data_IF_721371353479
#
_entry.id   IF_721371353479
#
_cell.length_a   1.000
_cell.length_b   1.000
_cell.length_c   1.000
_cell.angle_alpha   90.00
_cell.angle_beta   90.00
_cell.angle_gamma   90.00
#
_symmetry.space_group_name_H-M   'P 1'
#
loop_
_entity.id
_entity.type
_entity.pdbx_description
1 polymer ?
#
# COMPACT_ATOMS: atom_id res chain seq x y z
N UNK A 1 -41.63 -50.19 -36.47
CA UNK A 1 -39.87 -50.46 -36.29
C UNK A 1 -40.09 -48.79 -35.84
N UNK A 2 -39.74 -48.27 -34.54
CA UNK A 2 -39.55 -46.88 -34.04
C UNK A 2 -38.13 -47.16 -33.49
N UNK A 3 -37.50 -46.45 -34.24
CA UNK A 3 -36.15 -45.57 -33.92
C UNK A 3 -36.09 -44.59 -32.37
N UNK A 4 -35.51 -44.55 -31.70
CA UNK A 4 -35.26 -43.64 -30.59
C UNK A 4 -34.47 -42.10 -30.83
N UNK A 5 -35.22 -41.12 -30.57
CA UNK A 5 -34.15 -40.03 -30.67
C UNK A 5 -33.07 -39.98 -29.66
N UNK A 6 -32.12 -39.93 -29.98
CA UNK A 6 -30.91 -39.09 -29.01
C UNK A 6 -31.08 -38.27 -28.99
N UNK A 7 -31.25 -37.39 -27.63
CA UNK A 7 -30.77 -36.07 -26.72
C UNK A 7 -29.72 -36.00 -26.42
N UNK A 8 -29.13 -35.05 -26.75
CA UNK A 8 -27.36 -34.42 -26.84
C UNK A 8 -27.84 -33.54 -25.57
N UNK A 9 -26.70 -33.67 -24.50
CA UNK A 9 -26.78 -32.47 -23.28
C UNK A 9 -26.17 -31.07 -23.84
N UNK A 10 -26.62 -30.85 -24.58
CA UNK A 10 -25.46 -29.09 -25.01
C UNK A 10 -26.02 -27.59 -24.12
N UNK A 11 -25.87 -28.14 -22.72
CA UNK A 11 -26.05 -27.28 -21.08
C UNK A 11 -24.67 -27.22 -20.99
N UNK A 12 -23.35 -27.47 -21.11
CA UNK A 12 -22.09 -27.52 -20.53
C UNK A 12 -20.68 -26.34 -20.79
N UNK A 13 -21.72 -25.39 -21.90
CA UNK A 13 -20.25 -25.08 -22.19
C UNK A 13 -20.43 -23.01 -21.79
N UNK A 14 -21.54 -22.88 -21.16
CA UNK A 14 -22.20 -21.30 -20.68
C UNK A 14 -21.74 -21.26 -19.28
N UNK A 15 -21.32 -22.14 -18.40
CA UNK A 15 -21.04 -21.91 -17.30
C UNK A 15 -19.74 -21.46 -16.72
N UNK A 16 -18.54 -21.68 -17.79
CA UNK A 16 -17.49 -21.89 -17.85
C UNK A 16 -16.90 -20.45 -17.98
N UNK A 17 -17.35 -19.67 -18.72
CA UNK A 17 -17.08 -17.89 -19.12
C UNK A 17 -17.35 -17.19 -18.03
N UNK A 18 -18.37 -17.17 -17.11
CA UNK A 18 -18.08 -16.61 -16.09
C UNK A 18 -17.21 -16.50 -15.06
N UNK A 19 -16.27 -17.30 -14.63
CA UNK A 19 -15.22 -17.02 -13.50
C UNK A 19 -13.96 -16.59 -14.15
N UNK A 20 -14.05 -16.22 -15.12
CA UNK A 20 -12.90 -15.35 -15.83
C UNK A 20 -12.92 -13.59 -15.73
N UNK A 21 -14.18 -12.88 -15.30
CA UNK A 21 -13.89 -11.54 -14.82
C UNK A 21 -13.90 -11.73 -13.54
N UNK A 22 -12.99 -12.02 -12.81
CA UNK A 22 -11.87 -11.68 -11.54
C UNK A 22 -11.10 -10.69 -12.11
N UNK A 23 -11.52 -9.74 -12.21
CA UNK A 23 -10.96 -8.12 -13.17
C UNK A 23 -10.14 -8.00 -11.19
N UNK A 24 -8.82 -7.96 -11.49
CA UNK A 24 -8.20 -6.52 -10.21
C UNK A 24 -8.88 -5.69 -9.57
N UNK A 25 -9.78 -5.96 -8.78
CA UNK A 25 -10.23 -4.69 -8.42
C UNK A 25 -9.13 -3.72 -7.76
N UNK A 26 -9.44 -2.64 -8.29
CA UNK A 26 -7.99 -1.40 -8.56
C UNK A 26 -8.55 -0.85 -6.91
N UNK A 27 -7.49 -0.03 -5.99
CA UNK A 27 -7.29 0.29 -4.90
C UNK A 27 -8.41 1.62 -4.84
N UNK A 28 -9.28 1.57 -4.52
CA UNK A 28 -10.03 3.23 -4.29
C UNK A 28 -9.55 3.87 -3.22
N UNK A 29 -8.80 3.48 -2.18
CA UNK A 29 -8.49 4.54 -1.08
C UNK A 29 -6.57 4.65 -1.77
N UNK A 30 -6.37 4.58 -2.54
CA UNK A 30 -5.26 4.98 -2.61
C UNK A 30 -5.17 6.67 -2.72
N UNK A 31 -4.20 6.51 -1.88
CA UNK A 31 -3.51 8.23 -1.08
C UNK A 31 -4.61 9.00 -1.03
N UNK A 32 -5.98 8.46 -0.89
CA UNK A 32 -6.77 9.30 -0.07
C UNK A 32 -7.21 8.95 1.22
N UNK A 33 -7.32 7.74 1.82
CA UNK A 33 -7.70 7.71 3.34
C UNK A 33 -6.51 7.63 3.78
N UNK A 34 -6.61 8.29 5.10
CA UNK A 34 -5.65 7.72 6.15
C UNK A 34 -5.68 7.04 6.95
N UNK A 35 -4.72 6.55 7.27
CA UNK A 35 -4.19 5.64 7.66
C UNK A 35 -3.27 5.66 9.03
N UNK A 36 -3.00 5.09 10.41
CA UNK A 36 -2.31 4.93 11.39
C UNK A 36 -1.34 4.17 10.82
N UNK A 37 0.22 4.68 11.43
CA UNK A 37 1.02 3.67 11.06
C UNK A 37 1.34 3.28 12.30
N UNK A 38 1.78 1.74 12.41
CA UNK A 38 1.70 1.02 13.49
C UNK A 38 2.83 -0.09 13.32
N UNK A 39 3.78 -0.25 14.57
CA UNK A 39 4.72 -1.07 14.94
C UNK A 39 4.27 -2.30 15.32
N UNK A 40 4.85 -3.47 15.85
CA UNK A 40 4.94 -4.25 16.29
C UNK A 40 5.71 -3.71 17.84
N UNK A 41 4.46 -3.75 18.90
CA UNK A 41 4.88 -3.53 20.12
C UNK A 41 5.09 -4.28 21.45
N UNK A 42 5.98 -4.40 22.32
CA UNK A 42 6.36 -5.19 23.12
C UNK A 42 6.00 -6.21 23.45
N UNK A 43 4.37 -6.20 23.63
CA UNK A 43 3.86 -7.63 23.75
C UNK A 43 3.32 -8.51 22.54
N UNK A 44 4.23 -7.68 21.32
CA UNK A 44 4.13 -8.33 20.25
C UNK A 44 2.59 -8.25 19.44
N UNK A 45 1.85 -7.10 19.99
CA UNK A 45 0.85 -6.37 18.96
C UNK A 45 1.00 -5.31 18.52
N UNK A 46 -0.18 -5.23 17.47
CA UNK A 46 0.32 -3.73 17.04
C UNK A 46 0.20 -2.52 17.76
N UNK A 47 0.79 -1.53 17.70
CA UNK A 47 0.91 -0.23 18.97
C UNK A 47 1.28 0.32 17.30
N UNK A 48 0.55 2.11 17.67
CA UNK A 48 0.74 3.04 16.87
C UNK A 48 2.26 3.84 16.79
N UNK A 49 3.06 3.85 15.78
CA UNK A 49 3.89 5.04 15.93
C UNK A 49 3.27 6.23 16.23
N UNK A 50 4.57 6.39 16.96
CA UNK A 50 4.34 8.41 17.22
C UNK A 50 5.48 9.09 16.76
N UNK A 51 4.89 10.35 16.49
CA UNK A 51 5.48 11.48 15.37
C UNK A 51 7.11 11.37 15.76
N UNK A 52 6.99 11.45 17.27
CA UNK A 52 8.66 11.64 17.74
C UNK A 52 9.70 10.07 17.75
N UNK A 53 8.62 9.50 16.77
CA UNK A 53 9.91 7.73 16.19
C UNK A 53 10.27 8.20 15.00
N UNK A 54 9.54 9.19 14.39
CA UNK A 54 9.72 9.49 12.77
C UNK A 54 11.37 9.94 12.66
N UNK A 55 11.89 9.42 11.91
CA UNK A 55 13.46 9.96 11.51
C UNK A 55 13.45 10.86 10.33
N UNK A 56 13.51 12.32 10.42
CA UNK A 56 13.93 13.06 9.18
C UNK A 56 14.42 12.59 8.10
N UNK A 57 14.31 12.72 6.72
CA UNK A 57 14.60 11.95 5.48
C UNK A 57 13.99 10.95 5.62
N UNK A 58 13.65 9.85 6.10
CA UNK A 58 13.15 8.22 5.63
C UNK A 58 11.56 8.71 5.56
N UNK A 59 11.25 7.43 4.25
CA UNK A 59 9.80 7.55 4.51
C UNK A 59 9.76 6.16 5.95
N UNK A 60 8.00 5.97 6.06
CA UNK A 60 8.17 5.07 6.84
C UNK A 60 6.70 4.04 6.30
N UNK A 61 6.62 2.43 6.54
CA UNK A 61 5.86 2.09 5.89
C UNK A 61 5.62 1.11 7.04
N UNK A 62 3.99 0.87 6.95
CA UNK A 62 3.03 -0.22 8.04
C UNK A 62 2.73 -1.31 7.26
N UNK A 63 2.80 -2.36 7.54
CA UNK A 63 1.94 -3.31 7.04
C UNK A 63 0.84 -3.64 8.31
N UNK A 64 -0.27 -3.90 7.42
CA UNK A 64 -1.21 -4.50 8.60
C UNK A 64 -2.58 -3.29 8.92
N UNK A 65 -2.62 -2.62 8.22
CA UNK A 65 -3.25 -0.97 8.12
C UNK A 65 -4.65 -1.62 7.49
N UNK A 66 -5.24 -1.89 8.77
CA UNK A 66 -6.73 -2.44 8.34
C UNK A 66 -7.36 -1.40 7.89
N UNK A 67 -7.75 0.08 7.76
CA UNK A 67 -8.08 1.23 7.20
C UNK A 67 -7.69 0.93 5.50
N UNK A 68 -6.56 0.40 5.32
CA UNK A 68 -6.48 0.20 3.71
C UNK A 68 -6.67 -1.02 3.41
N UNK A 69 -7.09 -1.21 1.67
CA UNK A 69 -7.40 -2.15 0.85
C UNK A 69 -6.53 -2.97 0.82
N UNK A 70 -5.51 -2.57 0.40
CA UNK A 70 -4.07 -3.35 0.41
C UNK A 70 -3.70 -3.72 1.77
N UNK A 71 -3.45 -3.13 2.76
CA UNK A 71 -2.83 -3.21 4.09
C UNK A 71 -1.70 -2.60 4.56
N UNK A 72 -1.20 -1.48 3.34
CA UNK A 72 -0.43 -0.72 3.65
C UNK A 72 -0.59 0.56 3.42
N UNK A 73 0.72 1.54 4.56
CA UNK A 73 -0.07 2.98 5.17
C UNK A 73 1.23 3.27 4.96
N UNK A 74 1.85 4.30 4.22
CA UNK A 74 3.09 4.93 3.97
C UNK A 74 3.02 6.60 4.34
N UNK A 75 4.07 6.72 4.99
CA UNK A 75 4.31 8.49 5.30
C UNK A 75 5.35 8.38 4.38
N UNK A 76 5.59 9.42 3.18
CA UNK A 76 6.49 9.44 2.65
C UNK A 76 7.39 10.65 3.67
N UNK A 77 8.82 10.76 3.00
CA UNK A 77 9.65 11.74 3.58
C UNK A 77 9.71 12.88 3.52
N UNK A 78 8.46 13.70 2.46
CA UNK A 78 7.66 14.60 2.51
C UNK A 78 7.06 15.02 3.82
N UNK A 79 6.15 13.90 3.39
CA UNK A 79 5.17 14.00 4.86
C UNK A 79 5.77 13.41 6.17
N UNK A 80 6.82 13.12 6.08
CA UNK A 80 7.61 13.09 7.65
C UNK A 80 8.15 14.30 8.11
N UNK A 81 8.68 15.19 6.81
CA UNK A 81 9.50 16.47 7.56
C UNK A 81 8.47 17.39 7.79
N UNK A 82 7.18 17.42 7.18
CA UNK A 82 5.76 18.11 7.38
C UNK A 82 5.40 18.16 8.52
N UNK A 83 5.35 17.13 9.41
CA UNK A 83 5.01 17.00 10.82
C UNK A 83 5.93 16.94 11.59
N UNK A 84 7.09 16.77 11.32
CA UNK A 84 8.33 17.16 12.69
C UNK A 84 9.08 18.30 12.47
N UNK A 85 8.48 19.21 11.44
CA UNK A 85 8.04 21.16 11.16
C UNK A 85 6.99 21.17 12.10
N UNK A 86 5.94 20.33 12.31
CA UNK A 86 4.43 21.26 13.14
C UNK A 86 5.47 20.87 14.81
N UNK A 87 5.73 19.74 14.85
CA UNK A 87 6.72 19.44 16.21
C UNK A 87 7.30 20.21 16.80
N UNK A 88 8.34 21.09 15.80
CA UNK A 88 8.95 22.38 16.29
C UNK A 88 8.34 23.37 17.05
N UNK A 89 7.30 23.83 16.15
CA UNK A 89 6.45 24.96 17.16
C UNK A 89 5.25 24.50 18.35
N UNK A 90 5.34 23.19 18.09
CA UNK A 90 3.98 22.49 18.89
C UNK A 90 4.34 21.13 19.68
N UNK A 91 5.49 21.14 20.33
CA UNK A 91 5.92 19.98 20.60
C UNK A 91 5.25 18.62 21.39
N UNK A 92 3.85 18.90 21.58
CA UNK A 92 2.88 18.27 22.16
C UNK A 92 2.38 17.39 20.70
N UNK A 93 2.72 17.70 19.74
CA UNK A 93 2.43 17.20 18.58
C UNK A 93 3.56 15.62 18.32
N UNK A 94 4.71 15.43 19.12
CA UNK A 94 5.68 14.20 19.39
C UNK A 94 4.95 13.21 19.95
N UNK A 95 3.68 13.42 20.60
CA UNK A 95 3.14 12.43 21.41
C UNK A 95 1.91 11.81 20.63
N UNK A 96 1.53 12.22 19.63
CA UNK A 96 0.62 11.70 18.34
C UNK A 96 1.23 10.59 17.44
N UNK A 97 0.01 10.08 17.30
CA UNK A 97 0.04 8.92 16.81
C UNK A 97 0.60 9.44 15.00
N UNK A 98 1.36 9.14 14.44
CA UNK A 98 1.50 9.41 13.10
C UNK A 98 1.04 8.82 12.25
N UNK A 99 0.34 10.10 11.44
CA UNK A 99 -0.89 9.53 10.33
C UNK A 99 0.12 9.56 8.87
N UNK A 100 -0.33 8.46 8.12
CA UNK A 100 -0.11 7.87 7.07
C UNK A 100 -1.31 8.39 5.90
N UNK A 101 -1.19 7.40 4.22
CA UNK A 101 -1.87 7.54 3.55
C UNK A 101 -1.84 5.93 2.78
N UNK A 102 -3.33 5.21 3.08
CA UNK A 102 -3.26 4.07 2.39
C UNK A 102 -1.99 4.01 0.83
N UNK A 103 -1.75 3.17 0.71
CA UNK A 103 -0.53 2.70 -0.29
C UNK A 103 -0.45 1.34 -0.91
N UNK A 104 -0.32 1.06 -1.82
CA UNK A 104 0.12 -0.33 -2.36
C UNK A 104 1.78 -0.90 -2.84
N UNK A 105 2.24 -2.15 -3.59
CA UNK A 105 3.40 -2.37 -4.05
C UNK A 105 3.15 -1.56 -5.12
N UNK A 106 4.13 -1.94 -6.07
CA UNK A 106 3.98 -1.49 -7.04
C UNK A 106 5.70 -1.90 -7.43
N UNK A 107 5.43 -2.21 -9.25
CA UNK A 107 7.07 -2.60 -9.70
C UNK A 107 7.13 -0.94 -10.54
N UNK A 108 9.00 -1.52 -10.30
CA UNK A 108 9.56 -0.14 -11.11
C UNK A 108 9.06 0.07 -12.75
N UNK A 109 9.09 1.71 -12.57
CA UNK A 109 8.55 1.65 -14.22
C UNK A 109 6.69 1.96 -14.52
N UNK A 110 6.00 1.12 -13.44
CA UNK A 110 4.73 0.94 -13.71
C UNK A 110 3.59 2.31 -13.08
N UNK A 111 3.96 3.02 -14.39
CA UNK A 111 3.25 4.42 -13.34
C UNK A 111 1.25 3.97 -13.17
N UNK A 112 0.61 3.33 -14.11
CA UNK A 112 -0.69 3.10 -13.76
C UNK A 112 -1.05 2.13 -12.30
N UNK A 113 0.13 1.54 -12.03
CA UNK A 113 -0.60 1.07 -10.98
C UNK A 113 -0.55 1.93 -9.67
N UNK A 114 0.14 3.46 -9.41
CA UNK A 114 -0.32 4.29 -8.64
C UNK A 114 -1.52 5.30 -9.11
N UNK A 115 -1.71 5.27 -9.88
CA UNK A 115 -3.04 6.27 -10.69
C UNK A 115 -4.09 5.77 -10.04
N UNK A 116 -4.96 6.93 -8.91
CA UNK A 116 -6.14 6.79 -8.41
C UNK A 116 -6.98 6.27 -10.07
N UNK A 117 -8.36 5.43 -9.06
CA UNK A 117 -9.35 5.23 -10.55
C UNK A 117 -10.45 6.52 -10.76
N UNK A 118 -10.17 7.34 -9.87
CA UNK A 118 -11.32 8.25 -9.79
C UNK A 118 -11.49 9.40 -10.29
N UNK A 119 -11.94 9.88 -11.17
CA UNK A 119 -11.33 11.16 -12.07
C UNK A 119 -11.66 12.69 -11.36
N UNK A 120 -12.26 12.78 -10.58
CA UNK A 120 -11.93 13.73 -9.64
C UNK A 120 -11.08 13.93 -8.46
N UNK A 121 -10.36 12.53 -8.40
CA UNK A 121 -8.97 12.59 -7.35
C UNK A 121 -7.14 12.72 -8.67
N UNK A 122 -7.81 12.29 -10.05
CA UNK A 122 -6.48 12.92 -10.87
C UNK A 122 -6.53 13.90 -11.35
N UNK A 123 -7.29 14.72 -10.83
CA UNK A 123 -7.10 16.76 -10.76
C UNK A 123 -6.12 16.78 -9.77
N UNK A 124 -6.69 16.31 -8.48
CA UNK A 124 -6.03 16.88 -7.12
C UNK A 124 -4.03 16.51 -7.55
N UNK A 125 -3.96 17.84 -7.01
CA UNK A 125 -2.20 17.34 -7.29
C UNK A 125 -1.04 17.01 -6.01
N UNK A 126 -2.29 16.53 -4.84
CA UNK A 126 -2.23 16.31 -3.62
C UNK A 126 -1.76 14.90 -3.41
N UNK A 127 -2.74 14.07 -4.09
CA UNK A 127 -3.47 12.77 -4.41
C UNK A 127 -2.62 12.16 -5.73
N UNK A 128 -1.64 12.57 -6.81
CA UNK A 128 -0.38 12.10 -7.63
C UNK A 128 0.53 11.30 -6.81
N UNK A 129 0.21 10.31 -7.02
CA UNK A 129 1.20 9.18 -7.00
C UNK A 129 2.19 8.52 -7.96
N UNK A 130 3.26 7.89 -7.43
CA UNK A 130 4.11 7.53 -8.48
C UNK A 130 4.91 6.27 -7.60
N UNK A 131 5.35 5.31 -8.19
CA UNK A 131 5.96 3.93 -7.94
C UNK A 131 7.17 4.37 -7.48
N UNK A 132 7.81 4.62 -6.22
CA UNK A 132 8.71 5.00 -6.08
C UNK A 132 9.26 3.80 -5.35
N UNK A 133 10.70 3.71 -5.02
CA UNK A 133 11.65 3.25 -4.12
C UNK A 133 11.78 4.06 -2.68
N UNK A 134 10.83 3.38 -1.69
CA UNK A 134 11.24 4.28 0.09
C UNK A 134 12.20 3.89 0.37
N UNK A 135 12.82 5.15 0.97
CA UNK A 135 14.36 4.98 1.43
C UNK A 135 13.84 4.97 3.22
N UNK A 136 13.66 3.55 3.52
CA UNK A 136 13.21 2.82 4.48
C UNK A 136 14.35 3.07 6.06
N UNK A 137 13.61 3.06 7.20
CA UNK A 137 15.09 3.04 8.23
C UNK A 137 15.51 1.29 8.53
N UNK A 138 16.80 1.42 7.94
CA UNK A 138 17.55 -0.55 8.08
C UNK A 138 16.96 -0.78 9.08
N UNK A 139 16.58 -0.50 10.12
CA UNK A 139 16.10 -1.56 11.17
C UNK A 139 14.61 -2.14 10.42
N UNK A 140 13.56 -1.10 10.56
CA UNK A 140 12.10 -1.89 9.99
C UNK A 140 12.30 -2.87 8.47
N UNK A 141 13.48 -2.43 7.83
CA UNK A 141 13.97 -3.37 6.67
C UNK A 141 14.34 -4.82 7.30
N UNK A 142 15.27 -4.59 8.22
CA UNK A 142 16.13 -5.87 9.11
C UNK A 142 14.68 -7.03 9.60
N UNK A 143 14.02 -5.94 10.30
CA UNK A 143 12.61 -6.76 10.80
C UNK A 143 11.63 -7.46 9.96
N UNK A 144 11.55 -6.48 9.13
CA UNK A 144 10.53 -7.52 7.64
C UNK A 144 11.46 -8.57 7.29
N UNK A 145 12.60 -8.68 7.04
CA UNK A 145 13.67 -9.31 6.39
C UNK A 145 14.57 -10.53 7.34
N UNK A 146 13.77 -11.09 8.67
CA UNK A 146 14.19 -11.55 9.40
C UNK A 146 13.68 -12.90 8.82
N UNK A 147 12.56 -12.63 8.20
CA UNK A 147 11.83 -13.53 7.92
C UNK A 147 11.74 -13.54 6.65
N UNK A 148 12.86 -14.56 5.81
CA UNK A 148 13.20 -14.46 4.37
C UNK A 148 11.44 -14.30 3.45
N UNK A 149 10.47 -15.37 3.80
CA UNK A 149 9.39 -15.38 3.23
C UNK A 149 8.67 -14.49 3.31
N UNK A 150 8.64 -13.85 4.25
CA UNK A 150 8.01 -12.05 4.66
C UNK A 150 8.86 -11.38 3.91
N UNK A 151 9.69 -11.33 3.79
CA UNK A 151 10.76 -10.43 3.18
C UNK A 151 10.57 -10.99 1.00
N UNK A 152 10.15 -11.73 1.34
CA UNK A 152 9.72 -12.04 0.09
C UNK A 152 8.39 -11.35 -0.67
N UNK A 153 7.53 -11.98 0.29
CA UNK A 153 5.80 -11.48 0.29
C UNK A 153 5.73 -10.32 0.20
N UNK A 154 6.53 -9.42 0.77
CA UNK A 154 6.54 -8.15 0.76
C UNK A 154 7.29 -7.14 -0.45
N UNK A 155 8.48 -7.72 -0.34
CA UNK A 155 9.24 -7.23 -1.22
C UNK A 155 9.74 -7.97 -2.69
N UNK A 156 9.45 -8.95 -2.63
CA UNK A 156 9.37 -9.86 -4.01
C UNK A 156 10.71 -10.15 -3.97
N UNK A 157 11.49 -10.34 -5.30
CA UNK A 157 12.82 -10.70 -5.53
C UNK A 157 13.43 -9.22 -5.05
N UNK A 158 13.19 -8.02 -5.27
CA UNK A 158 13.96 -6.68 -5.34
C UNK A 158 14.29 -5.97 -3.56
N UNK A 159 15.10 -6.46 -3.10
CA UNK A 159 15.25 -5.94 -1.90
C UNK A 159 15.33 -4.58 -1.57
N UNK A 160 14.61 -4.18 -2.91
CA UNK A 160 13.94 -2.52 -2.68
C UNK A 160 12.75 -2.34 -3.12
N UNK A 161 12.23 -1.84 -1.35
CA UNK A 161 10.69 -2.19 -1.97
C UNK A 161 10.02 -0.48 -2.69
N UNK A 162 9.72 -0.99 -3.70
CA UNK A 162 8.60 0.64 -4.46
C UNK A 162 6.93 0.10 -4.59
N UNK A 163 6.51 1.59 -3.77
CA UNK A 163 5.59 2.01 -3.25
C UNK A 163 4.94 2.82 -3.81
N UNK A 164 3.48 2.92 -4.13
CA UNK A 164 3.10 3.92 -4.24
C UNK A 164 3.01 5.51 -3.50
N UNK A 165 3.90 5.95 -3.53
CA UNK A 165 3.88 7.52 -2.70
C UNK A 165 3.98 8.88 -3.16
N UNK A 166 3.75 9.96 -2.85
CA UNK A 166 3.48 11.23 -3.38
C UNK A 166 4.84 11.62 -3.11
N UNK A 167 5.02 12.60 -3.76
CA UNK A 167 6.10 13.21 -3.79
C UNK A 167 6.72 13.40 -5.67
N UNK A 168 8.23 13.99 -5.33
CA UNK A 168 8.85 14.05 -6.94
C UNK A 168 9.05 13.10 -7.33
N UNK A 169 8.45 11.93 -7.91
CA UNK A 169 8.80 10.81 -8.62
C UNK A 169 10.64 11.01 -9.25
N UNK A 170 11.66 10.77 -7.71
CA UNK A 170 13.02 11.15 -8.36
C UNK A 170 13.45 10.74 -9.95
N UNK A 171 13.92 11.80 -10.04
CA UNK A 171 13.79 11.58 -11.84
C UNK A 171 15.49 11.29 -11.53
#
# INVERSE_FOLDING_TARGET
MAAPLRWLPSISILSLVLLALGGCQDSTDLGKTPCNLVKKGADGGPEDVLVGELSAGKDFLSFGAVACEDLVCVLDKQGVAAVLAQATSNPAVLSNPALGYCSRACAQGSASTCTPQFDDQQNDPALVMSCQQLVLDQDTIAEICKDLAKCQAYFGNNRSPFFCARGDGGT
#
